data_IF_660644610851
#
_entry.id   IF_660644610851
#
_cell.length_a   1.000
_cell.length_b   1.000
_cell.length_c   1.000
_cell.angle_alpha   90.00
_cell.angle_beta   90.00
_cell.angle_gamma   90.00
#
_symmetry.space_group_name_H-M   'P 1'
#
loop_
_entity.id
_entity.type
_entity.pdbx_description
1 polymer ?
#
# COMPACT_ATOMS: atom_id res chain seq x y z
N UNK A 1 2.47 -15.12 -0.82
CA UNK A 1 0.97 -14.09 -1.82
C UNK A 1 1.69 -12.73 -1.28
N UNK A 2 1.56 -11.72 -2.19
CA UNK A 2 2.29 -9.85 -2.19
C UNK A 2 1.45 -9.50 -1.44
N UNK A 3 0.47 -9.44 -0.19
CA UNK A 3 -0.10 -8.87 0.71
C UNK A 3 1.16 -9.37 1.98
N UNK A 4 1.16 -10.78 1.91
CA UNK A 4 2.11 -11.04 3.26
C UNK A 4 3.61 -10.58 2.62
N UNK A 5 4.30 -11.23 1.68
CA UNK A 5 5.16 -10.52 1.54
C UNK A 5 5.44 -8.93 1.67
N UNK A 6 4.65 -8.19 1.66
CA UNK A 6 4.60 -6.40 1.44
C UNK A 6 4.84 -6.56 3.57
N UNK A 7 3.85 -6.73 4.07
CA UNK A 7 3.66 -6.80 5.31
C UNK A 7 5.19 -7.49 5.78
N UNK A 8 5.65 -8.15 5.89
CA UNK A 8 7.14 -8.79 6.33
C UNK A 8 8.20 -8.21 5.64
N UNK A 9 8.46 -7.74 4.78
CA UNK A 9 8.94 -5.94 4.12
C UNK A 9 9.10 -4.79 4.91
N UNK A 10 7.82 -4.87 5.48
CA UNK A 10 7.54 -3.55 5.93
C UNK A 10 8.29 -3.84 7.51
N UNK A 11 7.55 -5.22 8.42
CA UNK A 11 8.32 -5.07 9.48
C UNK A 11 10.08 -5.80 9.47
N UNK A 12 10.01 -6.17 8.46
CA UNK A 12 12.05 -6.11 8.48
C UNK A 12 12.65 -4.96 7.87
N UNK A 13 12.18 -3.96 7.36
CA UNK A 13 12.52 -2.98 6.89
C UNK A 13 13.58 -3.34 5.47
N UNK A 14 13.31 -4.27 5.10
CA UNK A 14 13.69 -4.35 3.67
C UNK A 14 12.60 -3.82 2.48
N UNK A 15 13.27 -2.34 2.50
CA UNK A 15 12.70 -1.38 1.59
C UNK A 15 12.87 -1.54 0.52
N UNK A 16 13.34 -2.50 -0.59
CA UNK A 16 13.33 -2.65 -1.73
C UNK A 16 12.44 -3.59 -1.94
N UNK A 17 12.00 -4.47 -1.65
CA UNK A 17 10.98 -5.79 -1.33
C UNK A 17 9.91 -5.23 -1.61
N UNK A 18 9.46 -4.08 -0.62
CA UNK A 18 8.21 -3.32 -0.08
C UNK A 18 8.26 -2.43 -1.91
N UNK A 19 9.09 -1.48 -1.85
CA UNK A 19 9.01 -0.93 -3.09
C UNK A 19 8.36 -2.09 -3.88
N UNK A 20 8.94 -3.03 -4.83
CA UNK A 20 9.17 -3.69 -5.31
C UNK A 20 7.32 -4.24 -5.69
N UNK A 21 6.83 -4.94 -4.12
CA UNK A 21 5.59 -5.32 -4.29
C UNK A 21 4.43 -3.86 -4.55
N UNK A 22 4.69 -2.76 -3.51
CA UNK A 22 4.01 -1.58 -3.80
C UNK A 22 3.54 -1.23 -5.44
N UNK A 23 4.95 -1.48 -6.26
CA UNK A 23 4.88 -1.17 -7.73
C UNK A 23 4.03 -2.53 -8.57
N UNK A 24 4.01 -3.60 -8.33
CA UNK A 24 3.36 -4.84 -8.30
C UNK A 24 2.10 -4.49 -8.57
N UNK A 25 1.78 -4.17 -7.33
CA UNK A 25 0.22 -3.37 -6.79
C UNK A 25 -0.40 -2.22 -7.29
N UNK A 26 0.40 -1.40 -7.91
CA UNK A 26 0.31 -0.58 -8.81
C UNK A 26 -1.13 -0.88 -9.85
N UNK A 27 -0.66 -1.90 -10.45
CA UNK A 27 -1.86 -2.53 -11.30
C UNK A 27 -2.94 -3.10 -11.04
N UNK A 28 -4.64 -2.35 -11.48
CA UNK A 28 -5.94 -2.67 -10.94
C UNK A 28 -6.13 -4.33 -10.81
N UNK A 29 -5.59 -5.06 -11.87
CA UNK A 29 -5.95 -6.58 -11.70
C UNK A 29 -5.13 -7.37 -10.72
N UNK A 30 -3.60 -6.83 -10.55
CA UNK A 30 -2.92 -7.17 -9.04
C UNK A 30 -3.57 -7.13 -7.83
N UNK A 31 -3.87 -5.49 -7.74
CA UNK A 31 -4.86 -5.06 -6.71
C UNK A 31 -5.94 -6.09 -6.30
N UNK A 32 -6.83 -5.72 -7.36
CA UNK A 32 -8.23 -6.90 -6.78
C UNK A 32 -8.36 -8.12 -6.64
N UNK A 33 -6.99 -9.17 -7.43
CA UNK A 33 -6.33 -9.99 -6.68
C UNK A 33 -5.70 -10.52 -5.67
N UNK A 34 -4.98 -9.36 -5.06
CA UNK A 34 -4.69 -9.11 -3.30
C UNK A 34 -5.97 -9.10 -2.52
N UNK A 35 -7.02 -8.02 -3.03
CA UNK A 35 -7.96 -7.59 -1.94
C UNK A 35 -8.69 -8.98 -1.61
N UNK A 36 -9.00 -9.68 -2.60
CA UNK A 36 -9.77 -10.93 -3.09
C UNK A 36 -9.17 -12.21 -1.99
N UNK A 37 -8.20 -12.26 -1.41
CA UNK A 37 -7.31 -12.87 -0.47
C UNK A 37 -7.09 -12.47 0.74
N UNK A 38 -7.11 -13.78 2.07
CA UNK A 38 -6.68 -13.71 3.13
C UNK A 38 -5.34 -12.89 3.64
N UNK A 39 -4.99 -12.57 2.93
CA UNK A 39 -3.33 -12.17 2.76
C UNK A 39 -3.76 -10.47 2.95
N UNK A 40 -4.89 -9.92 2.48
CA UNK A 40 -5.22 -8.71 2.59
C UNK A 40 -5.79 -8.39 3.97
N UNK A 41 -6.72 -9.16 4.77
CA UNK A 41 -7.00 -8.74 6.08
C UNK A 41 -5.63 -9.03 6.76
N UNK A 42 -4.85 -9.79 7.06
CA UNK A 42 -3.09 -10.19 7.42
C UNK A 42 -2.61 -8.40 7.20
N UNK A 43 -2.24 -7.76 6.04
CA UNK A 43 -1.87 -6.61 5.55
C UNK A 43 -2.52 -5.28 6.40
N UNK A 44 -3.81 -5.69 6.29
CA UNK A 44 -4.60 -4.50 6.70
C UNK A 44 -4.56 -4.52 8.63
N UNK A 45 -4.38 -6.06 9.51
CA UNK A 45 -4.17 -6.26 10.58
C UNK A 45 -2.77 -5.31 11.04
N UNK A 46 -1.91 -6.00 10.25
CA UNK A 46 -0.36 -6.12 10.60
C UNK A 46 0.40 -4.81 10.47
N UNK A 47 0.13 -4.17 9.27
CA UNK A 47 0.81 -2.77 8.64
C UNK A 47 -0.07 -1.65 8.09
N UNK A 48 -1.27 -1.16 8.89
CA UNK A 48 -2.43 -0.30 8.16
C UNK A 48 -1.54 0.36 7.36
N UNK A 49 -0.56 1.19 8.36
CA UNK A 49 0.40 2.17 7.46
C UNK A 49 0.69 1.49 5.94
N UNK A 50 1.20 0.68 6.17
CA UNK A 50 1.25 0.33 4.48
C UNK A 50 -0.09 0.31 3.61
N UNK A 51 -0.83 -0.05 3.94
CA UNK A 51 -1.72 -0.06 3.10
C UNK A 51 -2.45 1.65 3.20
N UNK A 52 -2.44 1.90 3.61
CA UNK A 52 -2.57 3.67 3.77
C UNK A 52 -1.44 4.31 2.40
N UNK A 53 -0.60 3.55 2.35
CA UNK A 53 0.79 4.30 1.86
C UNK A 53 0.57 3.56 0.52
N UNK A 54 -0.43 2.14 0.03
CA UNK A 54 -0.25 2.14 -1.42
C UNK A 54 -1.89 2.33 -1.76
N UNK A 55 -2.52 3.17 -1.30
CA UNK A 55 -3.89 4.11 -1.27
C UNK A 55 -3.48 5.49 -1.96
N UNK A 56 -2.71 5.92 -1.24
CA UNK A 56 -2.02 7.08 -1.40
C UNK A 56 -0.92 7.21 -2.80
N UNK A 57 -0.96 5.90 -2.94
CA UNK A 57 -0.24 5.68 -4.56
C UNK A 57 -1.14 5.11 -5.89
N UNK A 58 -2.64 4.93 -5.07
CA UNK A 58 -3.09 4.55 -6.44
C UNK A 58 -4.49 5.70 -6.72
N UNK A 59 -3.76 7.15 -5.63
CA UNK A 59 -4.72 7.94 -5.88
C UNK A 59 -4.17 9.37 -6.56
N UNK A 60 -5.07 9.93 -7.78
CA UNK A 60 -4.43 10.56 -8.76
C UNK A 60 -3.95 11.89 -7.81
N UNK A 61 -2.32 12.37 -8.53
CA UNK A 61 -1.91 13.55 -8.16
C UNK A 61 -2.59 14.73 -8.03
N UNK A 62 -3.93 15.05 -8.83
CA UNK A 62 -4.80 16.16 -8.61
C UNK A 62 -4.83 16.14 -7.04
N UNK A 63 -5.05 14.97 -6.23
CA UNK A 63 -5.67 14.58 -4.80
C UNK A 63 -4.30 14.74 -3.92
N UNK A 64 -3.30 14.72 -4.88
CA UNK A 64 -1.74 15.66 -3.69
C UNK A 64 -1.81 16.72 -3.15
N UNK A 65 -2.57 17.27 -4.05
CA UNK A 65 -2.08 18.80 -3.40
C UNK A 65 -3.43 19.66 -2.36
N UNK A 66 -4.34 18.57 -2.16
CA UNK A 66 -5.20 18.92 -0.65
C UNK A 66 -5.18 18.35 0.10
N UNK A 67 -3.92 17.74 0.61
CA UNK A 67 -3.37 17.46 2.08
C UNK A 67 -2.56 18.67 2.08
N UNK A 68 -1.75 19.48 1.67
CA UNK A 68 -0.98 20.95 2.21
C UNK A 68 -2.00 21.87 2.52
N UNK A 69 -3.30 21.67 2.30
CA UNK A 69 -4.43 22.59 2.49
C UNK A 69 -5.27 22.37 4.07
N UNK A 70 -5.28 21.24 4.23
CA UNK A 70 -5.77 21.03 5.63
C UNK A 70 -4.68 20.54 6.69
N UNK A 71 -3.49 20.79 6.67
CA UNK A 71 -2.55 20.76 7.91
C UNK A 71 -2.06 22.26 7.71
N UNK A 72 -2.48 23.26 7.14
CA UNK A 72 -1.88 24.77 7.34
C UNK A 72 -3.33 25.29 7.95
N UNK A 73 -4.32 24.78 8.54
CA UNK A 73 -5.20 26.04 9.49
C UNK A 73 -5.35 24.86 10.79
#
# INVERSE_FOLDING_TARGET
MVATSLALAQQHNCNGLKEACLQFLSSPSNLEAMVLTDGYEYLKLSCPSVLKELIARLLPVEMKAAKDIVMAI
#
